data_IF_001975832858
#
_entry.id   IF_001975832858
#
_cell.length_a   1.000
_cell.length_b   1.000
_cell.length_c   1.000
_cell.angle_alpha   90.00
_cell.angle_beta   90.00
_cell.angle_gamma   90.00
#
_symmetry.space_group_name_H-M   'P 1'
#
loop_
_entity.id
_entity.type
_entity.pdbx_description
1 polymer ?
#
# COMPACT_ATOMS: atom_id res chain seq x y z
N UNK A 1 -32.49 -0.18 16.87
CA UNK A 1 -32.67 -0.36 15.58
C UNK A 1 -31.40 -0.78 15.08
N UNK A 2 -30.12 -0.02 15.15
CA UNK A 2 -29.19 -0.37 14.29
C UNK A 2 -27.84 -1.20 15.14
N UNK A 3 -28.07 -1.39 16.45
CA UNK A 3 -27.33 -1.68 17.26
C UNK A 3 -27.50 -3.35 17.07
N UNK A 4 -26.32 -3.83 17.36
CA UNK A 4 -25.90 -5.31 16.56
C UNK A 4 -25.95 -5.71 15.30
N UNK A 5 -26.10 -5.00 14.56
CA UNK A 5 -25.96 -4.77 12.80
C UNK A 5 -24.92 -4.36 12.20
N UNK A 6 -24.75 -4.89 11.25
CA UNK A 6 -23.67 -5.00 10.56
C UNK A 6 -23.61 -3.02 10.31
N UNK A 7 -24.43 -2.58 10.49
CA UNK A 7 -24.29 -0.99 10.48
C UNK A 7 -23.42 0.13 11.49
N UNK A 8 -22.49 -0.69 12.31
CA UNK A 8 -22.21 -0.45 13.47
C UNK A 8 -20.31 -1.01 13.23
N UNK A 9 -20.57 -2.30 12.43
CA UNK A 9 -19.79 -3.28 11.60
C UNK A 9 -18.95 -1.72 10.33
N UNK A 10 -19.69 -1.44 9.81
CA UNK A 10 -19.65 -0.38 8.46
C UNK A 10 -18.79 0.53 8.90
N UNK A 11 -19.62 1.61 10.14
CA UNK A 11 -18.94 2.43 10.41
C UNK A 11 -17.93 2.22 11.24
N UNK A 12 -17.21 1.41 12.47
CA UNK A 12 -16.27 1.41 12.77
C UNK A 12 -14.81 0.54 11.71
N UNK A 13 -15.61 -0.05 10.98
CA UNK A 13 -14.53 -0.28 9.78
C UNK A 13 -13.95 1.05 8.72
N UNK A 14 -15.05 1.62 8.24
CA UNK A 14 -14.75 2.66 7.61
C UNK A 14 -13.99 3.59 8.50
N UNK A 15 -13.90 4.02 9.46
CA UNK A 15 -12.87 4.79 10.26
C UNK A 15 -12.02 4.28 10.68
N UNK A 16 -11.42 2.87 10.84
CA UNK A 16 -10.45 2.66 11.35
C UNK A 16 -9.14 2.23 10.14
N UNK A 17 -10.17 1.25 9.40
CA UNK A 17 -8.92 1.58 7.98
C UNK A 17 -8.69 2.55 7.34
N UNK A 18 -8.92 3.52 7.66
CA UNK A 18 -8.88 4.64 6.77
C UNK A 18 -7.82 5.59 7.61
N UNK A 19 -7.79 5.41 8.94
CA UNK A 19 -7.07 6.11 9.78
C UNK A 19 -5.61 5.24 10.00
N UNK A 20 -5.57 4.09 10.08
CA UNK A 20 -4.32 3.14 10.42
C UNK A 20 -3.71 2.95 9.44
N UNK A 21 -3.94 2.62 8.02
CA UNK A 21 -3.48 2.41 6.60
C UNK A 21 -2.86 3.49 5.77
N UNK A 22 -3.92 4.62 6.42
CA UNK A 22 -3.37 6.19 5.41
C UNK A 22 -2.28 6.47 6.51
N UNK A 23 -2.10 6.62 7.72
CA UNK A 23 -1.12 6.94 9.04
C UNK A 23 -0.30 6.11 8.99
N UNK A 24 -0.31 4.76 8.72
CA UNK A 24 0.87 3.81 8.64
C UNK A 24 1.42 4.10 7.40
N UNK A 25 0.81 4.25 5.78
CA UNK A 25 1.55 4.41 4.97
C UNK A 25 2.56 5.89 5.12
N UNK A 26 1.83 6.48 5.18
CA UNK A 26 2.54 8.23 5.57
C UNK A 26 3.66 8.03 6.41
N UNK A 27 3.76 7.55 7.55
CA UNK A 27 4.59 7.84 8.63
C UNK A 27 5.84 6.34 7.84
N UNK A 28 5.43 5.41 7.66
CA UNK A 28 6.11 3.99 6.49
C UNK A 28 7.68 4.73 5.60
N UNK A 29 6.74 5.53 5.22
CA UNK A 29 7.03 6.49 3.74
C UNK A 29 8.25 7.38 4.28
N UNK A 30 7.55 8.17 5.36
CA UNK A 30 8.40 9.26 6.11
C UNK A 30 9.81 8.82 6.55
N UNK A 31 9.61 7.49 7.03
CA UNK A 31 10.92 6.52 7.92
C UNK A 31 12.08 5.82 6.69
N UNK A 32 11.46 5.50 5.43
CA UNK A 32 11.36 4.91 4.80
C UNK A 32 12.99 6.11 3.69
N UNK A 33 12.09 7.43 3.51
CA UNK A 33 13.17 8.44 3.28
C UNK A 33 14.47 8.50 3.73
N UNK A 34 14.00 8.72 5.54
CA UNK A 34 15.27 8.94 5.96
C UNK A 34 16.21 7.88 6.37
N UNK A 35 16.05 7.07 6.24
CA UNK A 35 16.83 5.66 6.01
C UNK A 35 17.70 5.80 4.95
N UNK A 36 17.28 5.97 3.35
CA UNK A 36 17.33 5.96 2.31
C UNK A 36 18.50 6.86 1.93
N UNK A 37 19.27 8.19 2.94
CA UNK A 37 19.65 8.99 2.46
C UNK A 37 19.07 10.06 1.94
N UNK A 38 17.72 10.36 1.55
CA UNK A 38 17.24 10.63 0.59
C UNK A 38 16.89 10.48 -0.53
N UNK A 39 17.80 9.26 -1.20
CA UNK A 39 16.92 8.57 -2.32
C UNK A 39 15.35 9.25 -2.42
N UNK A 40 15.14 9.09 -3.70
CA UNK A 40 13.52 9.20 -3.97
C UNK A 40 13.02 7.80 -4.77
N UNK A 41 12.18 7.40 -4.37
CA UNK A 41 11.38 6.27 -5.04
C UNK A 41 10.81 6.32 -6.61
N UNK A 42 11.66 5.47 -7.19
CA UNK A 42 11.39 4.87 -8.79
C UNK A 42 10.12 5.39 -9.02
N UNK A 43 9.95 5.60 -10.34
CA UNK A 43 8.22 5.91 -11.27
C UNK A 43 7.80 4.56 -10.47
N UNK A 44 7.90 3.70 -10.83
CA UNK A 44 7.28 2.72 -10.52
C UNK A 44 7.05 2.44 -8.94
N UNK A 45 7.56 2.42 -8.44
CA UNK A 45 7.56 2.49 -6.51
C UNK A 45 5.98 3.38 -6.37
N UNK A 46 6.63 4.20 -6.83
CA UNK A 46 5.68 5.26 -6.53
C UNK A 46 4.50 5.08 -6.89
N UNK A 47 3.86 4.68 -8.27
CA UNK A 47 2.94 4.11 -9.16
C UNK A 47 2.65 2.99 -7.98
N UNK A 48 3.12 2.09 -7.69
CA UNK A 48 2.75 1.10 -6.75
C UNK A 48 1.87 1.65 -5.17
N UNK A 49 2.82 2.36 -4.81
CA UNK A 49 2.08 2.97 -3.27
C UNK A 49 1.06 4.04 -3.78
N UNK A 50 1.07 4.34 -4.83
CA UNK A 50 -0.48 5.12 -5.43
C UNK A 50 -1.06 4.74 -5.39
N UNK A 51 -1.13 3.60 -6.56
CA UNK A 51 -2.09 2.63 -7.47
C UNK A 51 -2.31 2.03 -5.86
N UNK A 52 -1.57 1.32 -4.92
CA UNK A 52 -2.19 0.47 -4.05
C UNK A 52 -3.39 1.41 -2.72
N UNK A 53 -2.93 2.67 -2.46
CA UNK A 53 -3.71 3.55 -1.89
C UNK A 53 -4.54 3.83 -2.35
N UNK A 54 -4.77 3.75 -3.11
CA UNK A 54 -6.13 4.56 -4.16
C UNK A 54 -6.60 2.94 -3.97
N UNK A 55 -6.29 1.95 -4.48
CA UNK A 55 -7.31 0.76 -4.34
C UNK A 55 -8.02 0.12 -3.41
N UNK A 56 -6.87 0.78 -2.12
CA UNK A 56 -7.24 0.64 -0.39
C UNK A 56 -8.50 1.39 -0.48
N UNK A 57 -8.24 2.63 -0.72
CA UNK A 57 -9.36 3.44 -0.34
C UNK A 57 -10.65 3.33 -0.88
N UNK A 58 -10.86 3.27 -2.12
CA UNK A 58 -12.01 2.76 -2.86
C UNK A 58 -12.93 1.73 -2.61
N UNK A 59 -12.19 0.61 -1.87
CA UNK A 59 -12.87 -0.86 -1.66
C UNK A 59 -12.82 -0.78 -0.43
N UNK A 60 -11.89 -0.12 0.31
CA UNK A 60 -12.51 0.24 2.09
C UNK A 60 -14.15 1.20 2.04
N UNK A 61 -14.10 1.83 1.00
CA UNK A 61 -15.41 2.94 1.21
C UNK A 61 -16.56 1.72 0.66
N UNK A 62 -15.97 1.63 -0.56
CA UNK A 62 -17.03 0.27 -1.11
C UNK A 62 -17.72 -0.35 -0.15
N UNK A 63 -16.92 -1.88 0.53
CA UNK A 63 -17.18 -2.50 1.57
C UNK A 63 -17.61 -1.78 2.70
N UNK A 64 -17.29 -0.52 3.67
CA UNK A 64 -17.67 -0.04 4.24
C UNK A 64 -19.48 0.55 4.44
N UNK A 65 -19.50 0.62 3.04
CA UNK A 65 -20.84 1.09 2.59
C UNK A 65 -21.58 0.19 2.59
N UNK A 66 -21.28 -0.91 2.12
CA UNK A 66 -22.09 -2.40 2.08
C UNK A 66 -22.74 -2.82 3.07
N UNK A 67 -21.53 -2.72 3.87
CA UNK A 67 -21.75 -3.59 5.79
C UNK A 67 -22.95 -2.18 6.11
N UNK A 68 -22.61 -1.22 5.72
CA UNK A 68 -23.25 -0.19 6.65
C UNK A 68 -24.81 -0.14 6.41
N UNK A 69 -25.03 -0.11 4.61
CA UNK A 69 -26.65 -0.40 3.71
C UNK A 69 -27.09 -1.73 4.43
N UNK A 70 -26.39 -2.93 4.57
CA UNK A 70 -26.83 -3.89 4.95
C UNK A 70 -27.12 -4.12 6.31
N UNK A 71 -26.37 -3.33 7.02
CA UNK A 71 -27.09 -3.65 8.30
C UNK A 71 -28.17 -2.38 8.49
N UNK A 72 -28.58 -1.45 7.80
CA UNK A 72 -29.42 -1.05 7.84
C UNK A 72 -30.76 -1.85 7.35
N UNK A 73 -30.99 -2.47 6.72
CA UNK A 73 -31.80 -3.19 6.51
C UNK A 73 -32.18 -4.46 7.18
N UNK A 74 -31.59 -4.24 8.38
CA UNK A 74 -31.73 -5.22 9.54
C UNK A 74 -30.32 -6.68 9.86
N UNK A 75 -29.42 -6.81 8.60
CA UNK A 75 -28.48 -7.85 8.56
C UNK A 75 -27.64 -7.82 10.19
N UNK A 76 -27.75 -9.05 10.70
CA UNK A 76 -27.27 -8.82 12.34
C UNK A 76 -25.81 -9.32 12.32
N UNK A 77 -25.22 -9.13 13.07
CA UNK A 77 -23.90 -9.25 13.01
C UNK A 77 -23.49 -10.50 13.60
N UNK A 78 -22.26 -11.52 13.12
CA UNK A 78 -22.08 -12.64 13.43
C UNK A 78 -23.08 -14.01 13.57
N UNK A 79 -23.47 -13.90 12.39
CA UNK A 79 -24.38 -14.63 11.80
C UNK A 79 -23.65 -15.59 10.42
N UNK A 80 -23.86 -16.58 10.89
CA UNK A 80 -23.63 -17.68 9.99
C UNK A 80 -23.94 -18.20 8.52
N UNK A 81 -25.17 -18.02 9.31
CA UNK A 81 -26.61 -18.37 8.23
C UNK A 81 -27.21 -17.14 8.20
N UNK A 82 -27.69 -16.96 7.11
CA UNK A 82 -28.72 -15.34 7.03
C UNK A 82 -29.78 -16.00 5.78
N UNK A 83 -30.34 -14.73 6.15
CA UNK A 83 -31.83 -15.01 4.88
C UNK A 83 -31.25 -14.97 3.09
N UNK A 84 -31.48 -15.73 2.37
CA UNK A 84 -31.12 -15.22 1.12
C UNK A 84 -31.13 -13.94 0.29
N UNK A 85 -32.25 -12.99 0.85
CA UNK A 85 -31.98 -11.77 0.92
C UNK A 85 -30.88 -10.93 0.69
N UNK A 86 -29.86 -11.62 1.77
CA UNK A 86 -28.70 -10.81 2.22
C UNK A 86 -27.50 -11.77 1.45
N UNK A 87 -27.88 -12.78 0.74
CA UNK A 87 -26.83 -13.20 0.07
C UNK A 87 -25.65 -12.37 -0.83
N UNK A 88 -26.51 -11.39 -2.00
CA UNK A 88 -25.77 -10.71 -3.19
C UNK A 88 -24.52 -9.65 -2.23
N UNK A 89 -25.34 -9.12 -0.78
CA UNK A 89 -24.78 -7.97 -0.11
C UNK A 89 -23.12 -9.19 0.41
N UNK A 90 -23.74 -10.26 1.10
CA UNK A 90 -22.17 -10.84 1.38
C UNK A 90 -21.25 -11.33 0.24
N UNK A 91 -21.68 -11.80 -0.69
CA UNK A 91 -20.92 -12.53 -2.17
C UNK A 91 -20.33 -10.88 -2.53
N UNK A 92 -20.81 -9.67 -2.31
CA UNK A 92 -20.17 -8.13 -2.99
C UNK A 92 -19.31 -8.27 -1.84
N UNK A 93 -19.48 -8.33 -0.50
CA UNK A 93 -18.69 -7.76 0.75
C UNK A 93 -17.12 -8.80 0.46
N UNK A 94 -17.81 -10.02 0.54
CA UNK A 94 -16.28 -11.07 0.19
C UNK A 94 -15.67 -10.72 -1.19
N UNK A 95 -15.70 -10.56 -2.14
CA UNK A 95 -15.05 -9.97 -3.25
C UNK A 95 -14.89 -8.49 -3.33
N UNK A 96 -15.40 -7.59 -2.69
CA UNK A 96 -14.24 -6.28 -2.34
C UNK A 96 -13.66 -6.24 -1.34
N UNK A 97 -13.25 -6.92 -0.27
CA UNK A 97 -12.71 -7.57 0.90
C UNK A 97 -11.28 -8.27 0.23
N UNK A 98 -11.10 -8.96 -0.71
CA UNK A 98 -10.05 -9.58 -1.68
C UNK A 98 -9.62 -8.29 -2.60
N UNK A 99 -10.58 -7.65 -2.86
CA UNK A 99 -9.92 -6.07 -3.84
C UNK A 99 -8.92 -5.46 -2.89
N UNK A 100 -10.00 -5.34 -1.10
CA UNK A 100 -9.14 -4.49 -0.25
C UNK A 100 -7.46 -5.48 0.00
N UNK A 101 -7.67 -7.08 0.41
CA UNK A 101 -6.29 -7.52 0.54
C UNK A 101 -5.20 -7.39 -0.78
N UNK A 102 -6.18 -7.62 -1.63
CA UNK A 102 -5.03 -7.58 -3.29
C UNK A 102 -4.12 -5.85 -2.92
N UNK A 103 -4.85 -5.13 -2.66
CA UNK A 103 -4.21 -3.41 -2.97
C UNK A 103 -3.46 -3.31 -1.66
N UNK A 104 -3.50 -4.31 -0.57
CA UNK A 104 -2.39 -3.90 0.34
C UNK A 104 -1.11 -4.95 -0.12
N UNK A 105 -0.81 -6.06 -0.73
CA UNK A 105 -0.35 -6.48 -1.35
C UNK A 105 0.64 -5.70 -2.37
N UNK A 106 -0.11 -5.05 -2.94
CA UNK A 106 0.52 -3.97 -4.08
C UNK A 106 1.50 -2.96 -3.64
N UNK A 107 0.87 -2.45 -1.97
CA UNK A 107 1.82 -1.41 -1.37
C UNK A 107 2.74 -1.86 -0.56
N UNK A 108 2.58 -3.25 -0.51
CA UNK A 108 3.66 -3.92 0.38
C UNK A 108 4.79 -4.44 0.31
N UNK A 109 4.95 -4.71 -1.73
CA UNK A 109 5.82 -5.12 -2.11
C UNK A 109 7.35 -4.13 -2.22
N UNK A 110 6.87 -3.08 -2.77
CA UNK A 110 7.93 -1.89 -2.40
C UNK A 110 8.59 -2.00 -1.74
N UNK A 111 7.45 -1.53 -0.24
CA UNK A 111 8.35 -1.53 1.25
C UNK A 111 8.95 -2.99 1.50
N UNK A 112 8.59 -4.35 1.38
CA UNK A 112 9.13 -5.28 1.65
C UNK A 112 11.02 -4.92 0.92
N UNK A 113 10.28 -4.68 -0.72
CA UNK A 113 11.70 -5.31 -1.13
C UNK A 113 13.15 -3.92 -0.49
N UNK A 114 12.39 -2.88 -0.08
CA UNK A 114 13.17 -1.85 0.98
C UNK A 114 13.83 -1.90 1.94
N UNK A 115 13.17 -3.42 3.00
CA UNK A 115 13.54 -3.65 4.12
C UNK A 115 14.41 -4.92 3.67
N UNK A 116 14.33 -5.90 2.93
CA UNK A 116 14.95 -7.20 2.42
C UNK A 116 15.94 -6.18 1.22
N UNK A 117 17.00 -6.06 1.24
CA UNK A 117 18.03 -5.63 0.44
C UNK A 117 18.33 -6.83 -0.68
N UNK A 118 16.90 -7.04 -1.74
CA UNK A 118 17.20 -7.87 -2.55
C UNK A 118 16.66 -6.64 -3.66
N UNK A 119 18.09 -6.42 -4.48
CA UNK A 119 18.22 -5.48 -6.04
C UNK A 119 17.38 -4.55 -5.75
N UNK A 120 17.94 -3.04 -4.89
CA UNK A 120 17.49 -2.00 -4.74
C UNK A 120 17.18 -1.18 -6.16
N UNK A 121 17.63 -1.29 -6.91
CA UNK A 121 17.35 -0.61 -8.05
C UNK A 121 16.75 -0.45 -9.14
N UNK A 122 15.40 -1.23 -8.84
CA UNK A 122 14.14 -1.30 -9.13
C UNK A 122 13.33 0.20 -8.55
N UNK A 123 13.20 0.10 -7.44
CA UNK A 123 12.27 0.84 -6.67
C UNK A 123 13.42 2.26 -6.23
N UNK A 124 14.30 2.36 -6.69
CA UNK A 124 14.82 3.84 -5.96
C UNK A 124 15.48 4.31 -7.25
N UNK A 125 15.35 5.53 -7.12
CA UNK A 125 16.11 6.58 -8.10
C UNK A 125 17.20 7.57 -7.37
N UNK A 126 18.49 7.23 -8.11
CA UNK A 126 19.41 8.41 -8.01
C UNK A 126 18.99 10.06 -8.52
N UNK A 127 18.86 10.75 -7.73
CA UNK A 127 18.53 12.14 -8.15
C UNK A 127 19.68 12.72 -8.37
N UNK A 128 19.55 12.93 -9.97
CA UNK A 128 20.67 13.85 -10.36
C UNK A 128 21.10 15.21 -9.83
N UNK A 129 21.41 15.06 -8.82
CA UNK A 129 21.91 16.43 -8.49
C UNK A 129 23.24 16.40 -7.53
N UNK A 130 24.38 15.96 -7.92
CA UNK A 130 25.63 16.05 -7.23
C UNK A 130 25.58 14.88 -6.39
N UNK A 131 26.75 14.12 -7.05
CA UNK A 131 27.62 12.92 -5.73
C UNK A 131 28.95 14.21 -5.74
N UNK A 132 29.29 14.35 -4.17
CA UNK A 132 30.36 14.10 -4.03
C UNK A 132 31.21 13.02 -3.94
N UNK A 133 32.06 12.67 -4.52
CA UNK A 133 32.55 11.47 -4.78
C UNK A 133 33.20 10.64 -3.58
N UNK A 134 32.16 10.55 -2.75
CA UNK A 134 32.93 9.82 -1.18
C UNK A 134 31.51 8.80 -1.26
N UNK A 135 30.57 8.04 -1.80
CA UNK A 135 29.58 7.34 -1.73
C UNK A 135 30.43 6.10 -2.26
N UNK A 136 31.24 5.26 -0.54
CA UNK A 136 31.65 4.36 -0.57
C UNK A 136 30.51 3.33 -0.34
N UNK A 137 30.45 2.54 -1.04
CA UNK A 137 29.61 0.87 -1.33
C UNK A 137 28.85 0.22 0.00
N UNK A 138 27.90 1.37 0.23
CA UNK A 138 27.15 0.72 1.42
C UNK A 138 26.01 1.00 1.14
N UNK A 139 25.06 1.15 -0.04
CA UNK A 139 24.11 0.69 -0.46
C UNK A 139 24.01 -0.59 -1.45
N UNK A 140 23.70 -1.83 -0.95
CA UNK A 140 23.48 -2.93 -1.42
C UNK A 140 22.56 -2.96 -2.72
N UNK A 141 23.66 -3.36 -3.61
CA UNK A 141 23.14 -3.50 -5.34
C UNK A 141 23.41 -2.46 -6.07
N UNK A 142 24.12 -1.38 -5.78
CA UNK A 142 24.70 -0.53 -6.64
C UNK A 142 26.04 -0.63 -7.43
N UNK A 143 26.31 -1.92 -7.54
CA UNK A 143 27.64 -2.68 -8.13
C UNK A 143 28.06 -1.30 -9.80
N UNK A 144 28.92 -0.58 -9.17
CA UNK A 144 29.48 0.20 -9.79
C UNK A 144 29.62 0.15 -11.39
N UNK A 145 29.35 1.05 -12.61
CA UNK A 145 29.47 0.68 -13.46
C UNK A 145 31.04 1.62 -13.48
N UNK A 146 32.02 0.76 -13.76
CA UNK A 146 33.63 1.71 -13.76
C UNK A 146 33.07 1.57 -15.60
N UNK A 147 33.27 3.33 -15.69
CA UNK A 147 33.80 3.71 -17.01
C UNK A 147 34.91 3.76 -17.16
N UNK A 148 35.86 3.12 -18.16
CA UNK A 148 36.76 3.33 -18.25
C UNK A 148 36.83 4.25 -19.80
N UNK A 149 37.44 5.42 -19.45
CA UNK A 149 37.62 6.43 -20.26
C UNK A 149 38.98 6.50 -20.61
N UNK A 150 39.55 5.65 -21.75
CA UNK A 150 41.20 5.82 -22.05
C UNK A 150 41.24 6.45 -23.31
N UNK A 151 41.59 7.61 -22.81
CA UNK A 151 42.06 8.81 -23.47
C UNK A 151 42.39 8.69 -24.73
N UNK A 152 42.34 9.45 -25.62
CA UNK A 152 42.65 9.89 -26.97
C UNK A 152 43.90 10.64 -27.30
N UNK A 153 44.90 10.58 -26.62
CA UNK A 153 46.27 11.20 -27.27
C UNK A 153 46.83 10.87 -28.40
N UNK A 154 47.19 11.80 -29.28
CA UNK A 154 47.02 11.69 -30.13
C UNK A 154 48.81 12.07 -30.82
#
# INVERSE_FOLDING_TARGET
>A
IVHNTYYVVGHFHLMIWTITLVGFTAILHDMLRSKMAGLDFSELARGLLIGGLVMWTSSALALGYDMSYAGYIGFIRRWMAYPVKFLPFMDSMTYIAVAMASSFLIFAIPILSTLLPLKTSLFWSVTQGGLPSSFSTSAPGIMGSKTSNVEKAK
#
